data_IF_306688421966
#
_entry.id   IF_306688421966
#
_cell.length_a   1.000
_cell.length_b   1.000
_cell.length_c   1.000
_cell.angle_alpha   90.00
_cell.angle_beta   90.00
_cell.angle_gamma   90.00
#
_symmetry.space_group_name_H-M   'P 1'
#
loop_
_entity.id
_entity.type
_entity.pdbx_description
1 polymer ?
#
# COMPACT_ATOMS: atom_id res chain seq x y z
N UNK A 1 -25.28 15.04 5.17
CA UNK A 1 -26.26 15.64 4.30
C UNK A 1 -27.70 14.80 5.23
N UNK A 2 -27.37 13.31 5.58
CA UNK A 2 -28.37 12.06 5.95
C UNK A 2 -28.60 12.85 7.57
N UNK A 3 -27.72 12.77 8.12
CA UNK A 3 -27.60 13.40 9.68
C UNK A 3 -28.35 14.84 10.06
N UNK A 4 -28.12 15.71 8.93
CA UNK A 4 -28.99 17.15 8.96
C UNK A 4 -30.61 16.81 9.11
N UNK A 5 -30.98 15.52 7.75
CA UNK A 5 -32.63 15.09 7.62
C UNK A 5 -32.72 15.17 8.68
N UNK A 6 -32.56 14.04 9.29
CA UNK A 6 -32.67 13.18 10.49
C UNK A 6 -33.20 14.17 11.67
N UNK A 7 -31.37 15.20 12.03
CA UNK A 7 -32.30 15.50 13.15
C UNK A 7 -33.44 16.97 12.88
N UNK A 8 -33.85 16.98 11.87
CA UNK A 8 -34.68 18.29 11.36
C UNK A 8 -36.22 17.66 12.06
N UNK A 9 -36.10 16.27 11.03
CA UNK A 9 -37.15 15.53 11.09
C UNK A 9 -37.67 14.73 12.47
N UNK A 10 -36.60 14.75 13.66
CA UNK A 10 -36.70 15.06 15.19
C UNK A 10 -37.00 15.74 15.91
N UNK A 11 -36.70 17.15 15.30
CA UNK A 11 -37.41 18.35 16.03
C UNK A 11 -38.57 18.58 16.00
N UNK A 12 -39.14 18.04 14.43
CA UNK A 12 -40.62 18.21 14.11
C UNK A 12 -41.37 17.24 14.74
N UNK A 13 -41.13 15.87 14.88
CA UNK A 13 -41.53 14.78 15.68
C UNK A 13 -41.86 15.35 16.80
N UNK A 14 -40.92 15.87 17.32
CA UNK A 14 -40.83 15.94 19.16
C UNK A 14 -41.72 17.56 19.24
N UNK A 15 -41.40 18.35 18.46
CA UNK A 15 -42.36 19.58 18.57
C UNK A 15 -44.15 18.74 18.49
N UNK A 16 -44.30 18.09 17.52
CA UNK A 16 -45.72 17.64 17.65
C UNK A 16 -46.37 16.58 17.88
N UNK A 17 -45.90 15.55 18.58
CA UNK A 17 -45.91 14.76 19.86
C UNK A 17 -45.74 15.46 21.48
N UNK A 18 -44.93 16.32 21.55
CA UNK A 18 -44.99 16.52 23.14
C UNK A 18 -45.25 17.91 23.37
N UNK A 19 -45.16 18.77 22.56
CA UNK A 19 -45.26 20.51 22.41
C UNK A 19 -46.96 20.65 22.59
N UNK A 20 -47.71 20.94 23.78
CA UNK A 20 -48.53 21.77 24.26
C UNK A 20 -49.27 23.12 22.85
N UNK A 21 -49.81 22.88 22.14
CA UNK A 21 -51.26 22.07 22.18
C UNK A 21 -50.09 20.84 21.25
N UNK A 22 -51.00 19.88 21.59
CA UNK A 22 -50.01 18.13 21.11
C UNK A 22 -51.04 18.15 19.45
N UNK A 23 -50.05 17.41 18.72
CA UNK A 23 -50.80 17.19 17.29
C UNK A 23 -50.82 18.20 16.46
N UNK A 24 -50.34 19.45 16.95
CA UNK A 24 -50.22 21.40 16.49
C UNK A 24 -49.00 21.42 15.97
N UNK A 25 -48.24 22.08 14.91
CA UNK A 25 -47.31 22.32 14.50
C UNK A 25 -46.83 24.47 15.19
N UNK A 26 -48.03 24.13 16.64
CA UNK A 26 -47.61 25.89 16.44
C UNK A 26 -47.56 26.01 18.10
N UNK A 27 -46.45 27.06 18.26
CA UNK A 27 -45.74 27.45 19.24
C UNK A 27 -46.34 28.52 19.62
N UNK A 28 -46.77 28.12 20.96
CA UNK A 28 -47.74 29.72 21.42
C UNK A 28 -46.76 30.37 22.00
N UNK A 29 -45.56 29.88 23.12
CA UNK A 29 -45.23 30.40 23.63
C UNK A 29 -44.06 30.64 23.25
N UNK A 30 -43.71 32.36 23.78
CA UNK A 30 -42.03 32.99 22.91
C UNK A 30 -41.03 32.15 23.50
N UNK A 31 -40.98 31.27 24.55
CA UNK A 31 -39.95 30.41 25.07
C UNK A 31 -39.71 28.83 23.84
N UNK A 32 -39.95 28.62 23.09
CA UNK A 32 -40.08 27.64 22.07
C UNK A 32 -39.49 27.67 21.10
N UNK A 33 -39.06 28.98 20.26
CA UNK A 33 -38.44 29.10 19.46
C UNK A 33 -36.46 29.08 20.17
N UNK A 34 -36.51 29.43 21.32
CA UNK A 34 -34.71 29.35 21.70
C UNK A 34 -34.81 27.56 21.96
N UNK A 35 -36.03 26.74 22.48
CA UNK A 35 -35.67 25.49 22.35
C UNK A 35 -35.19 25.09 21.18
N UNK A 36 -36.20 24.95 20.03
CA UNK A 36 -36.17 24.26 19.00
C UNK A 36 -34.41 24.77 18.34
N UNK A 37 -33.86 25.63 18.64
CA UNK A 37 -32.69 26.49 18.39
C UNK A 37 -31.48 25.44 19.20
N UNK A 38 -31.40 25.26 20.34
CA UNK A 38 -30.76 25.01 21.39
C UNK A 38 -30.53 22.74 20.77
N UNK A 39 -32.34 22.46 20.68
CA UNK A 39 -32.14 21.05 19.93
C UNK A 39 -31.68 21.34 18.76
N UNK A 40 -31.81 22.10 17.63
CA UNK A 40 -31.14 22.02 16.35
C UNK A 40 -29.69 21.95 16.75
N UNK A 41 -28.89 22.58 17.34
CA UNK A 41 -27.86 22.73 17.62
C UNK A 41 -26.99 21.24 18.17
N UNK A 42 -27.54 20.87 19.29
CA UNK A 42 -27.38 19.86 19.81
C UNK A 42 -27.21 18.32 18.79
N UNK A 43 -28.48 18.34 18.03
CA UNK A 43 -28.70 17.47 17.39
C UNK A 43 -27.39 17.79 16.21
N UNK A 44 -27.18 18.93 15.64
CA UNK A 44 -26.14 19.20 14.82
C UNK A 44 -24.52 18.47 15.21
N UNK A 45 -24.27 19.16 16.49
CA UNK A 45 -23.22 18.76 17.06
C UNK A 45 -23.30 17.12 17.62
N UNK A 46 -24.34 16.64 18.03
CA UNK A 46 -24.20 15.23 17.96
C UNK A 46 -23.99 14.35 16.89
N UNK A 47 -24.59 14.61 15.56
CA UNK A 47 -24.41 13.86 14.60
C UNK A 47 -22.90 14.40 13.98
N UNK A 48 -22.49 15.78 13.78
CA UNK A 48 -21.02 15.51 13.41
C UNK A 48 -19.86 15.29 14.23
N UNK A 49 -20.25 14.81 16.04
CA UNK A 49 -19.37 14.02 16.46
C UNK A 49 -19.61 12.61 16.11
N UNK A 50 -20.43 12.30 15.68
CA UNK A 50 -20.62 10.73 15.41
C UNK A 50 -20.07 10.47 14.65
N UNK A 51 -19.88 11.23 13.28
CA UNK A 51 -19.59 11.00 11.92
C UNK A 51 -18.00 11.11 12.22
N UNK A 52 -17.18 12.09 12.64
CA UNK A 52 -15.66 12.12 12.99
C UNK A 52 -15.19 11.31 13.96
N UNK A 53 -15.85 10.02 15.17
CA UNK A 53 -15.62 9.24 15.23
C UNK A 53 -15.68 8.35 14.94
N UNK A 54 -16.85 7.63 14.07
CA UNK A 54 -16.55 6.71 12.79
C UNK A 54 -15.53 6.68 11.79
N UNK A 55 -15.25 7.94 11.07
CA UNK A 55 -14.04 8.71 10.24
C UNK A 55 -12.69 8.05 11.21
N UNK A 56 -12.22 8.63 12.51
CA UNK A 56 -11.31 8.15 13.29
C UNK A 56 -11.46 6.54 13.64
N UNK A 57 -12.26 5.84 13.83
CA UNK A 57 -12.21 4.35 14.06
C UNK A 57 -11.78 3.60 12.65
N UNK A 58 -12.23 4.24 11.56
CA UNK A 58 -12.08 3.90 10.07
C UNK A 58 -10.75 4.06 9.94
N UNK A 59 -9.80 5.46 10.24
CA UNK A 59 -8.26 5.19 10.07
C UNK A 59 -7.73 4.53 10.87
N UNK A 60 -7.99 4.41 12.10
CA UNK A 60 -6.90 3.69 13.37
C UNK A 60 -7.09 2.36 12.96
N UNK A 61 -8.31 1.39 12.17
CA UNK A 61 -8.55 0.17 11.47
C UNK A 61 -7.70 0.20 10.48
N UNK A 62 -7.39 0.70 9.67
CA UNK A 62 -6.42 1.01 8.85
C UNK A 62 -5.45 1.16 8.83
N UNK A 63 -4.75 1.92 9.89
CA UNK A 63 -3.21 2.30 10.35
C UNK A 63 -2.62 1.16 11.04
N UNK A 64 -3.58 0.38 12.10
CA UNK A 64 -3.37 -0.85 12.53
C UNK A 64 -3.31 -1.92 11.97
N UNK A 65 -4.10 -2.01 10.67
CA UNK A 65 -4.00 -3.07 9.45
C UNK A 65 -2.60 -2.79 8.78
N UNK A 66 -2.31 -1.96 8.34
CA UNK A 66 -0.98 -1.30 7.59
C UNK A 66 0.39 -1.65 8.72
N UNK A 67 0.35 -1.22 9.92
CA UNK A 67 1.64 -1.35 11.07
C UNK A 67 1.41 -2.95 11.15
N UNK A 68 0.50 -3.86 10.91
CA UNK A 68 0.53 -5.55 11.23
C UNK A 68 1.17 -5.77 9.77
N UNK A 69 0.78 -5.46 8.78
CA UNK A 69 0.67 -6.02 7.49
C UNK A 69 2.31 -5.76 7.39
N UNK A 70 3.09 -4.61 7.60
CA UNK A 70 4.22 -4.15 7.57
C UNK A 70 5.60 -4.83 8.84
N UNK A 71 5.14 -5.41 9.75
CA UNK A 71 5.51 -5.92 11.22
C UNK A 71 5.83 -7.49 10.51
N UNK A 72 4.50 -8.13 9.67
CA UNK A 72 4.96 -9.07 9.74
C UNK A 72 5.63 -9.75 8.26
N UNK A 73 5.54 -8.34 7.06
CA UNK A 73 6.91 -8.21 5.98
C UNK A 73 7.69 -8.19 6.56
N UNK A 74 8.46 -6.93 7.45
CA UNK A 74 9.66 -7.44 8.20
C UNK A 74 10.10 -8.46 8.36
N UNK A 75 9.50 -9.30 9.44
CA UNK A 75 9.88 -10.47 9.80
C UNK A 75 9.75 -11.31 9.31
N UNK A 76 9.40 -11.72 7.90
CA UNK A 76 9.36 -12.37 6.80
C UNK A 76 10.78 -12.07 6.31
N UNK A 77 11.10 -10.75 5.61
CA UNK A 77 12.31 -10.62 5.06
C UNK A 77 13.59 -10.45 5.75
N UNK A 78 13.41 -10.66 7.22
CA UNK A 78 14.60 -10.92 8.53
C UNK A 78 14.78 -12.43 8.31
N UNK A 79 14.21 -12.89 8.15
CA UNK A 79 14.90 -14.70 7.78
C UNK A 79 15.02 -15.17 6.66
N UNK A 80 14.85 -14.22 5.35
CA UNK A 80 14.77 -14.30 4.42
C UNK A 80 16.82 -14.35 4.09
N UNK A 81 17.42 -15.68 3.53
CA UNK A 81 18.95 -15.77 3.56
C UNK A 81 19.69 -15.11 2.75
N UNK A 82 19.03 -15.18 1.42
CA UNK A 82 19.51 -14.34 -0.16
C UNK A 82 18.39 -13.84 -0.28
N UNK A 83 18.93 -13.21 -2.15
CA UNK A 83 18.01 -12.18 -2.43
C UNK A 83 16.53 -12.98 -2.81
N UNK A 84 16.96 -14.45 -3.68
CA UNK A 84 15.77 -14.98 -3.82
C UNK A 84 14.33 -15.41 -2.94
N UNK A 85 14.80 -15.54 -1.96
CA UNK A 85 14.18 -15.60 -0.62
C UNK A 85 13.17 -14.28 -0.35
N UNK A 86 14.25 -13.14 -0.72
CA UNK A 86 13.40 -11.90 -0.30
C UNK A 86 12.59 -11.73 -1.33
N UNK A 87 12.86 -11.92 -2.22
CA UNK A 87 11.33 -11.75 -3.76
C UNK A 87 10.82 -12.21 -3.55
N UNK A 88 10.71 -13.52 -3.21
CA UNK A 88 9.70 -14.82 -2.93
C UNK A 88 8.86 -14.19 -1.40
N UNK A 89 9.70 -14.11 -0.67
CA UNK A 89 8.16 -13.71 0.64
C UNK A 89 8.04 -12.07 0.54
N UNK A 90 8.44 -11.05 -0.45
CA UNK A 90 8.17 -9.57 -1.07
C UNK A 90 6.58 -10.13 -1.70
N UNK A 91 6.79 -10.94 -2.79
CA UNK A 91 6.02 -11.40 -4.32
C UNK A 91 4.79 -12.21 -3.31
N UNK A 92 5.01 -12.89 -2.58
CA UNK A 92 3.84 -13.63 -1.55
C UNK A 92 2.91 -13.03 -1.07
N UNK A 93 3.61 -12.10 0.26
CA UNK A 93 3.66 -11.21 0.75
C UNK A 93 2.33 -9.75 0.24
N UNK A 94 2.49 -9.53 -1.30
CA UNK A 94 1.88 -8.63 -2.14
C UNK A 94 0.67 -9.42 -2.66
N UNK A 95 1.03 -11.12 -3.09
CA UNK A 95 -0.14 -11.47 -3.72
C UNK A 95 -0.92 -11.67 -2.57
N UNK A 96 -0.67 -12.02 -1.06
CA UNK A 96 -2.07 -12.09 -0.65
C UNK A 96 -2.75 -10.79 -0.10
N UNK A 97 -2.54 -9.29 -0.49
CA UNK A 97 -2.70 -8.35 -0.35
C UNK A 97 -3.45 -8.01 -1.60
N UNK A 98 -3.04 -7.89 -2.77
CA UNK A 98 -3.61 -7.16 -3.78
C UNK A 98 -4.48 -8.80 -4.55
N UNK A 99 -4.17 -9.85 -4.03
CA UNK A 99 -4.86 -11.01 -5.13
C UNK A 99 -4.28 -10.86 -6.62
N UNK A 100 -3.25 -10.36 -6.66
CA UNK A 100 -3.09 -10.26 -7.99
C UNK A 100 -1.58 -11.09 -8.48
N UNK A 101 -1.54 -11.54 -9.75
CA UNK A 101 -0.55 -12.06 -9.97
C UNK A 101 0.80 -11.11 -10.26
N UNK A 102 2.05 -11.15 -9.66
CA UNK A 102 3.39 -10.46 -9.38
C UNK A 102 4.18 -11.27 -10.24
N UNK A 103 5.25 -10.72 -11.25
CA UNK A 103 6.19 -10.64 -12.02
C UNK A 103 7.54 -9.67 -11.39
N UNK A 104 8.88 -10.29 -10.97
CA UNK A 104 9.73 -9.75 -10.34
C UNK A 104 10.90 -9.56 -11.28
N UNK A 105 11.37 -8.51 -11.44
CA UNK A 105 12.23 -8.70 -12.12
C UNK A 105 13.70 -8.10 -10.96
N UNK A 106 14.93 -9.19 -10.51
CA UNK A 106 16.33 -8.33 -10.10
C UNK A 106 16.95 -7.56 -10.65
N UNK A 107 17.41 -6.32 -10.43
CA UNK A 107 18.40 -5.46 -11.12
C UNK A 107 20.00 -5.55 -11.03
N UNK A 108 21.07 -6.21 -12.05
CA UNK A 108 22.02 -5.93 -11.59
C UNK A 108 22.88 -4.83 -12.18
N UNK A 109 22.68 -3.64 -11.43
CA UNK A 109 23.30 -2.49 -12.52
C UNK A 109 21.70 -2.00 -13.17
N UNK A 110 22.47 -1.66 -14.37
CA UNK A 110 21.28 -0.95 -15.42
C UNK A 110 20.68 -2.37 -16.18
N UNK A 111 20.63 -3.92 -15.85
CA UNK A 111 20.09 -4.85 -16.19
C UNK A 111 19.08 -5.63 -15.66
N UNK A 112 18.17 -6.21 -15.98
CA UNK A 112 17.26 -7.30 -15.65
C UNK A 112 17.59 -8.39 -15.72
N UNK A 113 17.35 -9.24 -14.54
CA UNK A 113 17.88 -10.51 -14.36
C UNK A 113 16.25 -11.57 -14.95
N UNK A 114 16.35 -12.73 -15.58
CA UNK A 114 15.32 -13.02 -15.74
C UNK A 114 14.14 -13.36 -14.45
N UNK A 115 13.06 -12.89 -14.94
CA UNK A 115 11.64 -13.09 -14.54
C UNK A 115 11.45 -13.97 -13.31
N UNK A 116 11.25 -13.52 -12.23
CA UNK A 116 10.42 -14.09 -11.12
C UNK A 116 8.92 -14.26 -11.58
N UNK A 117 8.44 -15.12 -11.22
CA UNK A 117 6.83 -15.32 -11.65
C UNK A 117 6.18 -15.82 -10.36
N UNK A 118 4.91 -14.84 -9.81
CA UNK A 118 4.56 -15.55 -8.40
C UNK A 118 2.86 -15.26 -8.93
N UNK A 119 2.17 -16.86 -9.16
CA UNK A 119 0.52 -16.64 -9.79
C UNK A 119 -0.17 -17.02 -8.41
N UNK A 120 -1.55 -16.19 -8.89
CA UNK A 120 -2.82 -16.68 -7.75
C UNK A 120 -3.27 -17.86 -8.73
N UNK A 121 -3.52 -17.84 -9.83
CA UNK A 121 -4.19 -18.86 -10.69
C UNK A 121 -2.62 -18.84 -11.82
N UNK A 122 -2.66 -20.46 -11.85
CA UNK A 122 -1.75 -20.84 -12.84
C UNK A 122 -1.82 -20.31 -14.33
N UNK A 123 -3.08 -20.26 -14.82
CA UNK A 123 -3.58 -19.38 -16.05
C UNK A 123 -3.31 -18.35 -16.46
N UNK A 124 -2.36 -17.85 -17.51
CA UNK A 124 -1.83 -16.61 -18.53
C UNK A 124 -0.88 -15.75 -18.08
N UNK A 125 0.28 -16.39 -17.77
CA UNK A 125 1.48 -16.11 -17.10
C UNK A 125 2.39 -15.48 -18.36
N UNK A 126 2.28 -16.57 -19.34
CA UNK A 126 2.90 -16.09 -20.83
C UNK A 126 2.81 -14.41 -21.45
N UNK A 127 2.26 -13.96 -20.56
CA UNK A 127 1.22 -12.88 -21.64
C UNK A 127 1.97 -11.60 -20.66
N UNK A 128 2.32 -12.15 -19.42
CA UNK A 128 3.36 -10.64 -18.70
C UNK A 128 4.85 -10.93 -18.50
N UNK A 129 4.85 -12.19 -19.58
CA UNK A 129 6.81 -11.81 -19.93
C UNK A 129 7.21 -11.79 -21.04
N UNK A 130 6.14 -11.26 -22.20
CA UNK A 130 6.20 -10.72 -23.60
C UNK A 130 7.58 -9.82 -23.29
N UNK A 131 8.55 -9.33 -24.42
CA UNK A 131 9.51 -8.39 -24.96
C UNK A 131 9.14 -7.14 -24.77
N UNK A 132 7.79 -6.79 -25.24
CA UNK A 132 6.90 -5.33 -24.60
C UNK A 132 7.18 -5.25 -23.10
N UNK A 133 6.84 -6.19 -22.22
CA UNK A 133 6.58 -5.94 -20.81
C UNK A 133 8.19 -5.74 -20.36
N UNK A 134 9.13 -6.87 -20.50
CA UNK A 134 10.27 -6.68 -20.10
C UNK A 134 11.04 -5.15 -20.46
N UNK A 135 10.80 -4.66 -21.84
CA UNK A 135 10.93 -3.45 -22.23
C UNK A 135 10.60 -2.41 -21.09
N UNK A 136 9.13 -2.49 -20.77
CA UNK A 136 8.74 -1.86 -20.21
C UNK A 136 8.99 -1.38 -18.63
N UNK A 137 9.54 -2.79 -18.34
CA UNK A 137 10.30 -2.82 -16.88
C UNK A 137 11.38 -2.39 -16.66
N UNK A 138 12.22 -2.86 -17.68
CA UNK A 138 13.51 -1.81 -18.14
C UNK A 138 13.49 -0.05 -18.02
N UNK A 139 12.53 0.34 -18.76
CA UNK A 139 12.42 1.73 -18.94
C UNK A 139 11.66 2.20 -17.16
N UNK A 140 11.46 1.52 -16.26
CA UNK A 140 11.16 1.41 -15.02
C UNK A 140 12.67 1.93 -14.56
N UNK A 141 13.17 0.84 -14.61
CA UNK A 141 15.06 0.48 -13.92
C UNK A 141 15.13 1.90 -14.29
N UNK A 142 15.39 2.26 -15.78
CA UNK A 142 16.39 3.86 -16.34
C UNK A 142 15.49 4.89 -15.75
N UNK A 143 14.77 4.80 -15.52
CA UNK A 143 13.69 6.41 -15.44
C UNK A 143 13.76 6.35 -13.51
N UNK A 144 13.49 5.34 -12.86
CA UNK A 144 13.26 5.17 -11.62
C UNK A 144 11.63 5.78 -11.67
N UNK A 145 10.77 5.55 -12.68
CA UNK A 145 9.51 5.72 -12.52
C UNK A 145 8.32 5.23 -13.00
N UNK A 146 7.21 4.96 -12.08
CA UNK A 146 6.38 3.92 -12.59
C UNK A 146 5.70 3.65 -14.36
N UNK A 147 5.50 2.84 -14.58
CA UNK A 147 4.95 2.70 -16.55
C UNK A 147 4.33 1.44 -15.85
N UNK A 148 3.23 1.38 -17.48
CA UNK A 148 2.86 0.43 -17.37
C UNK A 148 1.38 0.76 -17.24
N UNK A 149 0.08 -0.31 -16.88
CA UNK A 149 -1.04 -0.06 -16.65
C UNK A 149 -1.69 0.33 -15.76
N UNK A 150 -2.73 1.45 -15.97
CA UNK A 150 -3.33 2.55 -15.12
C UNK A 150 -2.69 3.43 -14.75
N UNK A 151 -1.69 3.75 -15.69
CA UNK A 151 -0.40 4.95 -15.41
C UNK A 151 -0.43 5.93 -16.94
N UNK A 152 -0.12 7.32 -16.84
CA UNK A 152 0.17 8.01 -17.90
C UNK A 152 1.33 7.28 -19.31
N UNK A 153 2.26 6.37 -18.80
CA UNK A 153 3.82 6.50 -19.62
C UNK A 153 3.01 4.62 -19.20
N UNK A 154 3.75 4.39 -21.19
CA UNK A 154 3.59 2.90 -21.93
C UNK A 154 2.16 2.53 -20.91
N UNK A 155 1.08 2.83 -21.17
CA UNK A 155 -0.10 1.97 -20.87
C UNK A 155 -0.68 0.87 -21.26
N UNK A 156 -0.29 0.96 -22.23
CA UNK A 156 -0.40 -0.35 -23.04
C UNK A 156 0.11 -2.15 -22.67
N UNK A 157 0.85 -1.39 -21.69
CA UNK A 157 1.61 -2.68 -21.12
C UNK A 157 0.17 -3.36 -19.84
N UNK A 158 0.65 -4.59 -19.93
CA UNK A 158 -0.64 -5.56 -18.92
C UNK A 158 -0.62 -5.38 -17.50
N UNK A 159 0.95 -5.01 -16.90
CA UNK A 159 1.37 -4.85 -15.87
C UNK A 159 1.91 -3.50 -15.35
N UNK A 160 1.49 -3.19 -14.24
CA UNK A 160 1.53 -1.70 -13.63
C UNK A 160 3.31 -2.04 -12.77
N UNK A 161 4.45 -1.59 -13.63
CA UNK A 161 5.44 -1.43 -13.35
C UNK A 161 6.06 -0.65 -11.92
N UNK A 162 6.43 -0.87 -11.04
CA UNK A 162 6.97 -0.02 -10.09
C UNK A 162 8.75 -0.70 -9.89
N UNK A 163 9.62 0.41 -9.51
CA UNK A 163 11.16 0.09 -9.20
C UNK A 163 10.64 -0.04 -7.85
N UNK A 164 11.50 -0.98 -7.34
CA UNK A 164 12.41 -1.85 -6.04
C UNK A 164 13.44 -0.72 -5.42
N UNK A 165 13.21 0.07 -4.88
CA UNK A 165 14.50 1.40 -4.70
C UNK A 165 14.60 1.65 -2.92
N UNK A 166 16.45 1.49 -2.81
CA UNK A 166 16.96 2.44 -1.74
C UNK A 166 17.23 3.58 -2.09
N UNK A 167 17.29 4.69 -1.13
CA UNK A 167 17.74 5.46 -1.85
C UNK A 167 17.99 6.20 -3.38
N UNK A 168 19.00 6.16 -3.67
CA UNK A 168 19.21 6.03 -5.10
C UNK A 168 19.67 4.90 -6.21
N UNK A 169 19.29 4.16 -5.45
CA UNK A 169 19.23 2.71 -6.62
C UNK A 169 18.43 1.86 -6.01
N UNK A 170 18.35 1.06 -7.39
CA UNK A 170 17.16 0.29 -7.71
C UNK A 170 17.86 -1.40 -7.81
N UNK A 171 17.21 -1.74 -7.20
CA UNK A 171 17.39 -3.10 -6.89
C UNK A 171 16.22 -4.37 -7.86
N UNK A 172 15.57 -4.21 -7.91
CA UNK A 172 14.73 -4.74 -8.77
C UNK A 172 13.25 -4.19 -9.80
N UNK A 173 12.79 -4.36 -10.05
CA UNK A 173 11.27 -3.79 -10.69
C UNK A 173 10.36 -4.82 -10.33
N UNK A 174 8.90 -4.75 -10.47
CA UNK A 174 7.84 -5.40 -9.96
C UNK A 174 6.82 -4.91 -10.87
N UNK A 175 6.64 -6.02 -11.47
CA UNK A 175 5.21 -5.89 -12.17
C UNK A 175 3.77 -6.39 -11.70
N UNK A 176 2.85 -6.20 -11.62
CA UNK A 176 1.67 -6.26 -11.13
C UNK A 176 0.68 -6.15 -12.13
N UNK A 177 -0.12 -7.37 -12.60
CA UNK A 177 -1.31 -7.69 -13.36
C UNK A 177 -2.48 -6.91 -12.79
N UNK A 178 -2.35 -5.68 -13.48
CA UNK A 178 -3.68 -4.73 -13.41
C UNK A 178 -4.87 -4.84 -14.45
N UNK A 179 -6.06 -5.19 -14.01
CA UNK A 179 -7.53 -4.66 -14.96
C UNK A 179 -6.95 -3.52 -15.25
N UNK A 180 -7.96 -3.05 -15.75
CA UNK A 180 -8.89 -1.65 -15.97
C UNK A 180 -9.17 -0.50 -14.60
N UNK A 181 -9.17 -1.05 -13.43
CA UNK A 181 -9.40 -0.61 -12.35
C UNK A 181 -7.95 -0.22 -11.51
N UNK A 182 -7.38 0.73 -11.17
CA UNK A 182 -6.34 1.60 -10.54
C UNK A 182 -6.33 0.53 -9.01
N UNK A 183 -5.11 0.52 -8.08
CA UNK A 183 -5.24 0.24 -7.32
C UNK A 183 -5.73 1.09 -6.33
N UNK A 184 -6.94 0.74 -5.04
CA UNK A 184 -7.13 1.45 -3.79
C UNK A 184 -5.84 2.63 -3.73
N UNK A 185 -5.83 3.59 -3.06
CA UNK A 185 -5.32 4.53 -2.71
C UNK A 185 -4.16 3.70 -1.27
N UNK A 186 -5.21 3.18 -0.53
CA UNK A 186 -4.70 2.45 0.51
C UNK A 186 -3.68 0.81 0.16
N UNK A 187 -4.34 0.36 -0.27
CA UNK A 187 -3.73 -0.41 -1.24
C UNK A 187 -2.29 -0.28 -1.81
N UNK A 188 -2.40 0.55 -3.00
CA UNK A 188 -0.89 1.22 -3.57
C UNK A 188 0.10 1.79 -2.23
N UNK A 189 -0.39 2.57 -1.04
CA UNK A 189 0.39 2.76 0.27
C UNK A 189 1.18 1.80 0.66
N UNK A 190 0.44 0.93 0.85
CA UNK A 190 1.07 -0.23 1.59
C UNK A 190 1.79 -1.05 1.02
N UNK A 191 1.42 -1.37 -0.44
CA UNK A 191 2.49 -1.72 -1.51
C UNK A 191 3.68 -0.98 -1.39
N UNK A 192 3.43 0.26 -1.88
CA UNK A 192 4.86 1.05 -1.71
C UNK A 192 5.27 0.81 -0.33
N UNK A 193 5.17 1.06 0.65
CA UNK A 193 5.75 0.29 1.51
C UNK A 193 6.39 -0.50 2.07
N UNK A 194 5.53 -2.06 1.56
CA UNK A 194 6.31 -3.51 1.06
C UNK A 194 7.28 -3.04 0.14
N UNK A 195 7.16 -2.65 -0.92
CA UNK A 195 8.39 -2.23 -1.69
C UNK A 195 9.76 -1.62 -1.12
N UNK A 196 9.33 -0.37 -0.61
CA UNK A 196 10.71 -0.14 0.37
C UNK A 196 11.16 -1.01 1.52
N UNK A 197 10.26 -1.53 2.06
CA UNK A 197 11.00 -2.84 2.89
C UNK A 197 12.05 -3.98 2.20
N UNK A 198 11.53 -4.28 0.94
CA UNK A 198 11.82 -5.31 -0.05
C UNK A 198 13.20 -4.46 -0.35
N UNK A 199 13.48 -3.31 -0.94
CA UNK A 199 14.53 -2.90 -1.45
C UNK A 199 15.68 -2.70 0.11
N UNK A 200 15.39 -2.39 1.05
CA UNK A 200 16.31 -2.02 1.91
C UNK A 200 16.73 -3.74 2.35
N UNK A 201 15.95 -4.83 2.03
CA UNK A 201 16.73 -5.80 2.58
C UNK A 201 17.29 -6.41 1.86
N UNK A 202 17.60 -6.06 0.26
CA UNK A 202 17.88 -6.50 -0.94
C UNK A 202 19.31 -5.98 -0.63
N UNK A 203 19.49 -4.12 -0.06
CA UNK A 203 20.43 -3.52 0.27
C UNK A 203 21.45 -4.12 1.12
N UNK A 204 20.78 -4.99 2.29
CA UNK A 204 21.45 -5.19 3.34
C UNK A 204 21.90 -6.51 2.77
N UNK A 205 21.32 -7.53 2.30
CA UNK A 205 22.09 -8.40 1.62
C UNK A 205 23.41 -8.25 1.08
N UNK A 206 23.07 -7.25 0.06
CA UNK A 206 24.24 -7.05 -1.07
C UNK A 206 25.11 -6.46 -0.09
N UNK A 207 24.98 -5.63 0.82
CA UNK A 207 26.02 -4.86 1.74
C UNK A 207 26.86 -6.56 2.69
N UNK A 208 26.11 -7.13 2.98
CA UNK A 208 26.76 -8.25 4.02
C UNK A 208 27.62 -9.01 2.94
N UNK A 209 27.08 -9.56 1.56
CA UNK A 209 27.85 -9.90 0.91
C UNK A 209 28.95 -9.66 0.24
N UNK A 210 28.63 -8.71 -0.18
CA UNK A 210 30.49 -7.52 -0.21
C UNK A 210 31.26 -7.34 0.67
N UNK A 211 31.06 -7.19 1.79
CA UNK A 211 31.74 -6.95 3.26
C UNK A 211 32.24 -8.61 3.54
N UNK A 212 31.67 -9.75 3.20
CA UNK A 212 32.04 -11.32 3.03
C UNK A 212 33.02 -11.55 2.01
N UNK A 213 33.10 -11.19 0.88
CA UNK A 213 33.51 -11.31 -0.25
C UNK A 213 35.30 -10.52 0.39
N UNK A 214 35.08 -9.18 0.98
CA UNK A 214 35.91 -8.73 0.87
C UNK A 214 37.08 -9.07 2.15
N UNK A 215 36.55 -10.33 2.97
CA UNK A 215 36.90 -10.68 4.37
C UNK A 215 37.90 -11.46 4.13
N UNK A 216 37.07 -12.32 2.62
CA UNK A 216 38.01 -13.65 2.47
C UNK A 216 39.02 -13.73 1.01
N UNK A 217 39.07 -12.71 0.75
CA UNK A 217 40.00 -12.13 0.07
C UNK A 217 41.21 -11.16 1.10
N UNK A 218 40.90 -10.60 2.21
CA UNK A 218 41.84 -10.28 2.38
C UNK A 218 42.54 -11.65 3.53
N UNK A 219 41.70 -12.55 3.94
CA UNK A 219 42.18 -13.84 4.27
C UNK A 219 43.51 -14.35 3.51
N UNK A 220 42.67 -14.48 2.14
CA UNK A 220 43.71 -15.52 0.68
C UNK A 220 45.03 -14.73 0.96
N UNK A 221 44.97 -13.10 0.88
CA UNK A 221 46.59 -12.67 0.78
C UNK A 221 47.36 -12.95 1.74
N UNK A 222 46.90 -12.63 3.02
CA UNK A 222 47.62 -13.28 4.47
C UNK A 222 48.16 -14.51 4.59
N UNK A 223 47.34 -15.10 3.97
CA UNK A 223 47.43 -16.83 4.30
C UNK A 223 49.11 -17.30 2.55
N UNK A 224 48.40 -16.11 1.78
CA UNK A 224 49.67 -16.37 0.48
C UNK A 224 51.35 -15.49 1.13
N UNK A 225 51.01 -14.68 1.86
CA UNK A 225 52.36 -13.82 2.41
C UNK A 225 53.23 -14.73 3.53
N UNK A 226 52.19 -15.68 4.00
CA UNK A 226 52.85 -16.65 5.31
C UNK A 226 53.36 -17.67 4.55
N UNK A 227 52.81 -18.13 3.43
CA UNK A 227 53.57 -18.90 2.32
C UNK A 227 54.45 -18.70 1.54
N UNK A 228 55.04 -17.72 1.97
CA UNK A 228 56.14 -17.11 1.10
C UNK A 228 57.64 -16.97 2.13
N UNK A 229 56.84 -16.51 3.01
CA UNK A 229 58.19 -16.52 4.28
C UNK A 229 58.40 -17.87 5.20
#
# INVERSE_FOLDING_TARGET
IYSLIFSIVSVLVFNFLFTEPQFTLQAYDQGYPVTFIIMLLLAFLTGSLAIRIKNQAKQAAQSAYRTKVLFDTNQLLRQAKDKNEIVSATSNQLIKLLRKDIVFYLADGEVLDTPHIFSVTEENLESCISENEKAVAGWVLKNNKRAGATTGTLSNAKCLYLAVRSNSMVYGVIGIVMGEIPLDPFENSILLSILGECALALENEKNAREKQEAAILAKNEQLREIGRA
#
